data_IF_092928652344
#
_entry.id   IF_092928652344
#
_cell.length_a   1.000
_cell.length_b   1.000
_cell.length_c   1.000
_cell.angle_alpha   90.00
_cell.angle_beta   90.00
_cell.angle_gamma   90.00
#
_symmetry.space_group_name_H-M   'P 1'
#
loop_
_entity.id
_entity.type
_entity.pdbx_description
1 polymer ?
#
# COMPACT_ATOMS: atom_id res chain seq x y z
N UNK A 1 18.96 -55.99 -26.37
CA UNK A 1 17.98 -54.78 -25.83
C UNK A 1 19.54 -54.13 -25.03
N UNK A 2 19.40 -52.94 -25.54
CA UNK A 2 20.82 -51.73 -24.91
C UNK A 2 19.96 -51.05 -23.73
N UNK A 3 20.56 -50.88 -22.34
CA UNK A 3 20.07 -50.93 -21.32
C UNK A 3 20.74 -48.63 -21.21
N UNK A 4 20.10 -48.46 -21.44
CA UNK A 4 19.75 -46.87 -21.55
C UNK A 4 20.47 -46.05 -19.67
N UNK A 5 21.21 -46.22 -19.58
CA UNK A 5 21.76 -45.52 -17.95
C UNK A 5 20.87 -44.02 -17.72
N UNK A 6 19.85 -44.02 -16.83
CA UNK A 6 19.31 -42.61 -16.75
C UNK A 6 20.15 -41.89 -15.67
N UNK A 7 21.09 -40.87 -16.91
CA UNK A 7 21.51 -39.96 -15.76
C UNK A 7 20.53 -39.37 -14.94
N UNK A 8 20.79 -39.30 -13.42
CA UNK A 8 20.21 -38.51 -12.27
C UNK A 8 21.08 -37.45 -11.51
N UNK A 9 20.15 -36.90 -11.10
CA UNK A 9 20.69 -35.62 -10.47
C UNK A 9 21.66 -36.35 -9.37
N UNK A 10 22.50 -35.85 -8.74
CA UNK A 10 23.43 -36.24 -7.87
C UNK A 10 22.81 -35.70 -6.33
N UNK A 11 22.91 -36.07 -5.32
CA UNK A 11 22.31 -35.17 -4.16
C UNK A 11 23.20 -34.09 -3.99
N UNK A 12 24.77 -34.53 -4.46
CA UNK A 12 25.54 -33.24 -4.24
C UNK A 12 25.40 -32.20 -4.46
N UNK A 13 24.63 -31.80 -6.20
CA UNK A 13 24.25 -30.94 -6.68
C UNK A 13 22.67 -30.18 -5.76
N UNK A 14 22.51 -30.96 -5.59
CA UNK A 14 21.27 -30.26 -4.73
C UNK A 14 21.47 -29.68 -3.52
N UNK A 15 22.37 -30.17 -2.51
CA UNK A 15 23.18 -29.88 -1.91
C UNK A 15 23.47 -28.29 -2.24
N UNK A 16 24.32 -28.33 -2.63
CA UNK A 16 25.21 -27.10 -3.07
C UNK A 16 24.14 -26.14 -3.74
N UNK A 17 23.45 -26.68 -4.37
CA UNK A 17 22.58 -25.56 -5.36
C UNK A 17 21.29 -24.84 -3.56
N UNK A 18 20.98 -25.57 -2.96
CA UNK A 18 20.17 -24.88 -1.99
C UNK A 18 20.85 -24.43 -1.13
N UNK A 19 22.44 -24.77 -0.67
CA UNK A 19 23.30 -24.00 0.18
C UNK A 19 23.18 -22.57 -0.03
N UNK A 20 23.35 -22.86 -1.60
CA UNK A 20 23.92 -21.19 -2.04
C UNK A 20 22.28 -20.09 -1.90
N UNK A 21 21.20 -20.83 -2.37
CA UNK A 21 20.30 -20.20 -2.04
C UNK A 21 19.61 -19.78 -1.12
N UNK A 22 19.98 -20.21 0.28
CA UNK A 22 19.47 -20.45 1.70
C UNK A 22 20.63 -18.61 1.67
N UNK A 23 21.78 -18.55 1.53
CA UNK A 23 22.80 -17.88 1.43
C UNK A 23 22.38 -16.51 0.57
N UNK A 24 22.02 -16.48 0.03
CA UNK A 24 21.45 -15.22 -0.23
C UNK A 24 20.26 -15.11 -0.62
N UNK A 25 19.10 -15.65 0.08
CA UNK A 25 17.86 -15.49 0.56
C UNK A 25 17.63 -14.80 1.62
N UNK A 26 18.72 -14.45 2.79
CA UNK A 26 19.33 -14.60 4.11
C UNK A 26 19.02 -13.11 3.86
N UNK A 27 19.66 -12.74 2.64
CA UNK A 27 19.74 -10.90 2.83
C UNK A 27 18.90 -10.84 2.14
N UNK A 28 18.68 -11.32 0.53
CA UNK A 28 17.86 -10.59 0.00
C UNK A 28 16.13 -10.73 0.10
N UNK A 29 15.62 -10.83 1.28
CA UNK A 29 14.17 -11.23 1.43
C UNK A 29 14.02 -10.20 2.37
N UNK A 30 15.00 -9.63 3.78
CA UNK A 30 14.42 -8.71 4.30
C UNK A 30 14.71 -7.86 3.27
N UNK A 31 15.70 -7.34 2.25
CA UNK A 31 16.12 -5.88 1.47
C UNK A 31 14.49 -6.00 0.88
N UNK A 32 14.18 -7.01 -0.04
CA UNK A 32 12.87 -7.02 -0.82
C UNK A 32 11.60 -6.60 0.00
N UNK A 33 11.31 -7.20 1.65
CA UNK A 33 10.09 -6.55 2.30
C UNK A 33 10.20 -5.26 2.47
N UNK A 34 11.39 -4.73 3.17
CA UNK A 34 11.49 -3.38 2.71
C UNK A 34 11.21 -2.65 1.69
N UNK A 35 11.47 -2.82 0.30
CA UNK A 35 11.26 -2.06 -0.86
C UNK A 35 9.55 -1.92 -1.40
N UNK A 36 9.26 -3.29 -0.88
CA UNK A 36 7.55 -3.51 -0.46
C UNK A 36 6.79 -2.44 0.13
N UNK A 37 7.46 -2.64 1.19
CA UNK A 37 6.72 -1.70 2.25
C UNK A 37 6.67 -0.11 1.94
N UNK A 38 7.61 0.04 1.47
CA UNK A 38 8.20 1.44 0.84
C UNK A 38 7.01 1.81 -0.64
N UNK A 39 6.84 0.88 -1.11
CA UNK A 39 6.35 1.09 -2.18
C UNK A 39 4.45 0.94 -2.36
N UNK A 40 4.25 0.44 -1.00
CA UNK A 40 2.96 0.16 -0.37
C UNK A 40 2.55 1.50 0.05
N UNK A 41 3.77 2.06 1.11
CA UNK A 41 3.39 3.56 1.80
C UNK A 41 3.26 4.47 0.52
N UNK A 42 4.09 4.57 -0.37
CA UNK A 42 4.33 5.65 -1.63
C UNK A 42 2.85 5.26 -2.43
N UNK A 43 2.44 4.66 -2.47
CA UNK A 43 0.88 3.96 -3.36
C UNK A 43 -0.46 4.50 -2.45
N UNK A 44 -0.19 4.58 -0.97
CA UNK A 44 -1.19 4.99 -0.16
C UNK A 44 -1.16 6.42 0.06
N UNK A 45 0.07 6.57 0.16
CA UNK A 45 0.06 8.51 -0.02
C UNK A 45 -0.36 8.96 -1.17
N UNK A 46 0.25 8.36 -2.32
CA UNK A 46 -0.85 8.98 -3.71
C UNK A 46 -2.14 9.03 -3.44
N UNK A 47 -2.82 7.63 -3.57
CA UNK A 47 -4.30 7.78 -2.87
C UNK A 47 -4.52 8.57 -1.99
N UNK A 48 -3.89 8.73 -0.78
CA UNK A 48 -4.45 9.88 0.40
C UNK A 48 -4.23 11.71 -0.50
N UNK A 49 -3.43 11.73 -1.02
CA UNK A 49 -3.43 13.14 -1.94
C UNK A 49 -4.21 13.21 -3.04
N UNK A 50 -4.82 12.65 -3.75
CA UNK A 50 -6.02 12.20 -4.59
C UNK A 50 -7.44 12.50 -3.81
N UNK A 51 -7.43 11.58 -2.54
CA UNK A 51 -8.87 11.89 -1.90
C UNK A 51 -8.41 13.69 -1.09
N UNK A 52 -7.49 13.73 -1.04
CA UNK A 52 -7.22 15.05 -0.13
C UNK A 52 -7.97 16.26 -1.06
N UNK A 53 -7.29 15.98 -2.52
CA UNK A 53 -8.03 16.65 -3.25
C UNK A 53 -9.42 16.53 -3.84
N UNK A 54 -10.39 15.56 -3.47
CA UNK A 54 -11.52 15.47 -3.95
C UNK A 54 -12.17 16.33 -2.50
N UNK A 55 -11.33 15.96 -1.79
CA UNK A 55 -12.26 16.69 -0.54
C UNK A 55 -12.63 17.92 -0.32
N UNK A 56 -11.34 18.49 -0.93
CA UNK A 56 -11.31 20.15 -1.49
C UNK A 56 -12.50 20.35 -2.58
N UNK A 57 -12.65 19.43 -3.33
CA UNK A 57 -13.20 20.42 -4.10
C UNK A 57 -14.60 19.92 -3.76
N UNK A 58 -15.31 19.06 -3.13
CA UNK A 58 -16.36 18.46 -2.50
C UNK A 58 -16.96 19.95 -1.44
N UNK A 59 -15.67 20.62 -0.33
CA UNK A 59 -15.96 21.80 0.06
C UNK A 59 -16.30 22.62 -0.34
N UNK A 60 -15.56 22.82 -1.61
CA UNK A 60 -15.64 24.46 -3.09
C UNK A 60 -16.91 24.23 -3.46
N UNK A 61 -17.47 22.56 -3.72
CA UNK A 61 -18.81 22.47 -4.26
C UNK A 61 -20.21 22.83 -3.51
N UNK A 62 -20.09 22.19 -2.15
CA UNK A 62 -21.10 21.50 -1.15
C UNK A 62 -20.67 22.72 -0.38
N UNK A 63 -19.69 23.66 0.34
CA UNK A 63 -19.75 24.08 1.68
C UNK A 63 -19.87 23.47 2.65
N UNK A 64 -19.68 22.31 3.06
CA UNK A 64 -19.69 21.40 3.82
C UNK A 64 -18.31 20.42 4.03
N UNK A 65 -18.59 19.89 5.28
CA UNK A 65 -17.21 19.25 6.25
C UNK A 65 -18.07 18.07 6.68
N UNK A 66 -19.14 17.44 6.50
CA UNK A 66 -19.53 16.40 6.89
C UNK A 66 -19.00 14.95 6.78
N UNK A 67 -18.36 14.20 7.48
CA UNK A 67 -17.77 13.02 6.73
C UNK A 67 -18.40 12.08 6.10
N UNK A 68 -19.97 11.82 6.65
CA UNK A 68 -20.61 10.62 6.00
C UNK A 68 -21.16 11.11 4.59
N UNK A 69 -21.58 12.60 4.35
CA UNK A 69 -21.59 13.24 2.78
C UNK A 69 -20.23 13.36 1.87
N UNK A 70 -19.33 13.28 2.59
CA UNK A 70 -17.74 13.39 2.37
C UNK A 70 -17.62 12.35 1.63
N UNK A 71 -18.12 11.04 2.45
CA UNK A 71 -17.96 9.43 2.03
C UNK A 71 -18.42 9.10 1.03
N UNK A 72 -19.78 9.41 0.62
CA UNK A 72 -20.78 9.11 -0.44
C UNK A 72 -20.30 9.79 -1.70
N UNK A 73 -19.92 10.94 -1.71
CA UNK A 73 -19.11 11.77 -2.60
C UNK A 73 -18.60 11.47 -3.22
N UNK A 74 -17.04 10.66 -2.68
CA UNK A 74 -16.15 9.72 -2.91
C UNK A 74 -16.19 8.57 -3.69
N UNK A 75 -17.05 7.56 -2.88
CA UNK A 75 -18.15 6.52 -3.31
C UNK A 75 -18.66 6.86 -4.91
N UNK A 76 -18.91 7.98 -5.15
CA UNK A 76 -19.63 8.21 -6.23
C UNK A 76 -18.79 8.18 -7.19
N UNK A 77 -17.57 8.58 -7.00
CA UNK A 77 -16.33 8.96 -7.68
C UNK A 77 -16.11 7.47 -8.41
N UNK A 78 -15.21 7.18 -6.87
CA UNK A 78 -14.73 5.88 -7.13
C UNK A 78 -15.38 4.12 -7.37
N UNK A 79 -16.92 4.43 -7.25
CA UNK A 79 -17.59 3.37 -7.07
C UNK A 79 -17.69 2.79 -5.27
N UNK A 80 -16.45 2.50 -4.77
CA UNK A 80 -16.27 2.21 -3.56
C UNK A 80 -14.90 3.25 -2.81
N UNK A 81 -15.03 3.27 -1.28
CA UNK A 81 -14.11 3.80 -0.96
C UNK A 81 -12.34 3.33 -0.91
N UNK A 82 -11.78 3.65 -1.79
CA UNK A 82 -10.01 3.04 -1.77
C UNK A 82 -9.78 2.42 -0.86
N UNK A 83 -9.00 1.70 -1.13
CA UNK A 83 -8.36 0.48 0.47
C UNK A 83 -7.05 0.90 -0.06
N UNK A 84 -6.32 0.87 1.57
CA UNK A 84 -4.87 0.42 1.71
C UNK A 84 -4.11 -0.81 1.67
N UNK A 85 -3.19 -0.51 0.56
CA UNK A 85 -2.19 -1.57 -0.21
C UNK A 85 -1.55 -1.86 1.32
N UNK A 86 -1.32 -1.16 2.64
CA UNK A 86 -0.37 -1.43 3.70
C UNK A 86 -0.81 -2.58 4.23
N UNK A 87 -2.57 -2.52 4.39
CA UNK A 87 -3.35 -3.41 5.43
C UNK A 87 -5.19 -3.56 5.12
N UNK A 88 -5.12 -3.38 3.95
CA UNK A 88 -6.09 -3.53 3.42
C UNK A 88 -7.43 -2.91 4.05
N UNK A 89 -7.38 -1.78 4.78
CA UNK A 89 -8.54 -0.92 5.76
C UNK A 89 -8.68 0.03 4.40
N UNK A 90 -10.49 0.34 4.58
CA UNK A 90 -10.88 1.82 3.72
C UNK A 90 -9.92 3.13 4.14
N UNK A 91 -9.88 4.17 3.34
CA UNK A 91 -9.28 5.00 3.45
C UNK A 91 -10.36 6.02 4.29
N UNK A 92 -10.30 6.75 5.63
CA UNK A 92 -10.98 7.82 5.86
C UNK A 92 -10.34 9.28 5.50
N UNK A 93 -11.40 10.19 5.11
CA UNK A 93 -11.02 11.70 5.21
C UNK A 93 -12.27 12.79 5.80
N UNK A 94 -11.52 13.47 6.63
CA UNK A 94 -12.12 14.05 7.57
C UNK A 94 -11.37 15.39 7.83
N UNK A 95 -12.70 16.49 7.77
CA UNK A 95 -12.28 18.02 8.14
C UNK A 95 -11.77 18.56 9.31
N UNK A 96 -10.42 18.89 10.17
CA UNK A 96 -10.20 19.65 10.96
C UNK A 96 -11.36 20.67 10.99
N UNK A 97 -11.57 21.25 12.54
CA UNK A 97 -12.03 22.15 13.07
C UNK A 97 -11.23 23.57 12.24
N UNK A 98 -10.15 23.79 11.61
CA UNK A 98 -9.35 24.29 10.49
C UNK A 98 -9.98 24.34 9.18
N UNK A 99 -10.67 23.31 9.06
CA UNK A 99 -11.25 22.56 8.02
C UNK A 99 -9.94 22.31 7.00
N UNK A 100 -9.05 21.64 7.41
CA UNK A 100 -7.79 21.18 6.72
C UNK A 100 -8.26 19.82 6.57
N UNK A 101 -7.78 19.30 5.77
CA UNK A 101 -8.27 17.97 5.14
C UNK A 101 -7.20 16.64 6.19
N UNK A 102 -7.52 15.84 6.49
CA UNK A 102 -7.31 15.03 6.96
C UNK A 102 -7.09 13.37 6.33
N UNK A 103 -6.27 12.56 5.86
CA UNK A 103 -6.29 11.61 5.07
C UNK A 103 -5.94 10.39 5.61
N UNK A 104 -6.57 9.37 6.32
CA UNK A 104 -5.73 8.13 7.19
C UNK A 104 -6.54 6.76 6.83
N UNK A 105 -5.81 6.08 6.84
CA UNK A 105 -5.93 4.37 6.35
C UNK A 105 -5.21 3.66 7.42
N UNK A 106 -5.80 2.72 8.33
CA UNK A 106 -5.55 0.98 8.85
C UNK A 106 -4.38 2.15 10.16
N UNK A 107 -4.80 2.86 10.83
CA UNK A 107 -3.94 3.81 12.48
C UNK A 107 -2.86 4.28 11.45
N UNK A 108 -2.64 4.81 10.30
CA UNK A 108 -1.89 5.44 9.53
C UNK A 108 -2.29 6.45 8.87
N UNK A 109 -1.77 7.91 9.69
CA UNK A 109 -2.01 9.09 8.82
C UNK A 109 -0.79 9.58 7.82
N UNK A 110 -1.43 9.66 6.70
CA UNK A 110 -0.96 10.15 5.18
C UNK A 110 -0.65 11.78 4.93
N UNK A 111 -2.04 12.41 5.28
CA UNK A 111 -2.46 13.89 5.24
C UNK A 111 -2.70 14.21 6.53
N UNK A 112 -1.99 14.89 7.17
CA UNK A 112 -2.49 15.48 8.74
C UNK A 112 -2.96 17.27 8.34
N UNK A 113 -3.71 17.74 8.36
CA UNK A 113 -4.21 19.20 8.36
C UNK A 113 -3.44 19.88 7.07
N UNK A 114 -3.91 19.20 5.49
CA UNK A 114 -2.57 19.69 4.63
C UNK A 114 -1.90 19.60 3.71
N UNK A 115 -1.00 18.72 5.46
CA UNK A 115 0.66 18.46 5.17
C UNK A 115 0.92 16.65 4.98
N UNK A 116 1.60 16.33 3.81
CA UNK A 116 2.02 14.91 3.97
C UNK A 116 3.13 14.84 5.51
N UNK A 117 2.43 13.44 5.75
CA UNK A 117 3.26 13.56 7.22
C UNK A 117 4.38 12.23 6.19
N UNK A 118 6.05 12.32 6.73
CA UNK A 118 6.63 11.33 6.18
C UNK A 118 6.53 10.42 7.47
N UNK A 119 7.14 9.23 6.89
CA UNK A 119 7.26 7.90 8.46
C UNK A 119 8.99 7.68 7.97
#
# INVERSE_FOLDING_TARGET
MKIRKKKGFTLLEIIAAVSLIVIISSVAIPMYMNIVDKQKYNTDLAVALQLEQQAKTYYIENKDTDKEKLKKYIEGIYGTMPKSKYNGSEFTVEFDTAKKVTVSAGGKTFIDKGKEQEF
#
